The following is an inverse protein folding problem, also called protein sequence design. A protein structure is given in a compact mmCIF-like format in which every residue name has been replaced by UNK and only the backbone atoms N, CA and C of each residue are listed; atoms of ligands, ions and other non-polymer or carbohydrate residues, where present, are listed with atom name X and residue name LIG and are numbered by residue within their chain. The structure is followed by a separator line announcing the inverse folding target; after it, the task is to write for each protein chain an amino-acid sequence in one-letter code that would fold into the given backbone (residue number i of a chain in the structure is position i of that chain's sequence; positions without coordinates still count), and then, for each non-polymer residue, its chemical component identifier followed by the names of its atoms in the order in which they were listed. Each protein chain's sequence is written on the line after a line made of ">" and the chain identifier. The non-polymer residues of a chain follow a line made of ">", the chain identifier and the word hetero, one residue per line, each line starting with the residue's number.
data_IF_787187537967
#
_entry.id   IF_787187537967
#
_cell.length_a   1.000
_cell.length_b   1.000
_cell.length_c   1.000
_cell.angle_alpha   90.00
_cell.angle_beta   90.00
_cell.angle_gamma   90.00
#
_symmetry.space_group_name_H-M   'P 1'
#
loop_
_entity.id
_entity.type
_entity.pdbx_description
1 polymer ?
#
# COMPACT_ATOMS: atom_id res chain seq x y z
N UNK A 1 -3.27 -9.26 13.31
CA UNK A 1 -3.70 -8.32 13.23
C UNK A 1 -3.84 -7.06 12.85
N UNK A 2 -4.77 -6.96 11.61
CA UNK A 2 -4.76 -6.21 10.14
C UNK A 2 -4.94 -5.00 10.36
N UNK A 3 -4.08 -3.99 10.25
CA UNK A 3 -4.56 -2.60 10.53
C UNK A 3 -4.91 -1.80 9.63
N UNK A 4 -5.76 -1.28 8.86
CA UNK A 4 -5.89 -0.77 7.46
C UNK A 4 -6.43 0.45 7.63
N UNK A 5 -5.56 1.21 6.98
CA UNK A 5 -5.61 2.98 6.52
C UNK A 5 -5.92 3.32 4.87
N UNK A 6 -6.77 4.14 5.68
CA UNK A 6 -7.88 4.65 4.08
C UNK A 6 -7.37 5.32 3.19
N UNK A 7 -7.63 6.00 1.70
CA UNK A 7 -7.60 6.95 1.44
C UNK A 7 -5.58 7.51 1.47
N UNK A 8 -4.48 6.35 1.57
CA UNK A 8 -3.37 6.33 1.18
C UNK A 8 -3.08 6.81 -0.66
N UNK A 9 -1.81 7.85 -0.50
CA UNK A 9 -1.23 8.15 -1.48
C UNK A 9 -0.24 7.03 -1.80
N UNK A 10 0.18 6.33 -2.63
CA UNK A 10 1.40 5.99 -2.99
C UNK A 10 2.42 6.38 -3.80
N UNK A 11 3.24 6.90 -3.36
CA UNK A 11 4.39 7.29 -5.14
C UNK A 11 5.79 6.80 -4.77
N UNK A 12 6.22 6.81 -6.36
CA UNK A 12 7.47 6.58 -6.31
C UNK A 12 8.42 7.86 -6.05
N UNK A 13 9.80 7.93 -5.46
CA UNK A 13 10.74 8.83 -5.35
C UNK A 13 11.41 8.84 -6.62
N UNK A 14 11.97 9.30 -7.56
CA UNK A 14 12.91 9.16 -8.85
C UNK A 14 14.07 9.64 -8.26
N UNK A 15 14.95 9.54 -9.26
CA UNK A 15 16.47 9.94 -8.55
C UNK A 15 16.41 11.58 -8.98
N UNK A 16 15.92 12.40 -9.47
CA UNK A 16 15.59 13.33 -9.31
C UNK A 16 15.07 13.90 -7.78
N UNK A 17 14.29 13.21 -7.45
CA UNK A 17 13.75 13.35 -6.09
C UNK A 17 12.64 13.97 -5.84
N UNK A 18 11.79 14.02 -7.68
CA UNK A 18 10.69 13.72 -7.62
C UNK A 18 9.55 12.85 -7.55
N UNK A 19 8.45 13.02 -6.65
CA UNK A 19 7.73 12.10 -6.49
C UNK A 19 6.42 12.22 -7.81
N UNK A 20 6.59 10.57 -8.22
CA UNK A 20 5.44 9.89 -9.13
C UNK A 20 4.45 9.29 -8.47
N UNK A 21 3.18 9.45 -8.66
CA UNK A 21 2.33 8.51 -7.89
C UNK A 21 2.07 7.12 -8.68
N UNK A 22 2.17 6.34 -8.19
CA UNK A 22 2.54 5.03 -8.85
C UNK A 22 1.02 4.30 -9.06
N UNK A 23 -0.13 4.94 -8.20
CA UNK A 23 -1.17 4.50 -8.47
C UNK A 23 -2.12 5.72 -9.08
N UNK A 24 -3.38 5.40 -10.23
CA UNK A 24 -4.15 6.58 -10.59
C UNK A 24 -5.61 6.37 -9.96
N UNK A 25 -5.83 5.20 -9.03
CA UNK A 25 -7.08 5.35 -8.20
C UNK A 25 -6.34 5.45 -6.97
N UNK A 26 -7.59 5.79 -6.09
CA UNK A 26 -7.76 5.43 -4.49
C UNK A 26 -7.39 4.19 -4.11
N UNK A 27 -6.06 4.31 -2.86
CA UNK A 27 -5.53 2.74 -2.24
C UNK A 27 -5.87 2.66 -1.23
N UNK A 28 -6.28 1.97 -0.59
CA UNK A 28 -5.92 1.57 1.12
C UNK A 28 -4.87 0.88 1.14
N UNK A 29 -4.02 0.56 2.50
CA UNK A 29 -2.97 -0.28 2.97
C UNK A 29 -2.90 -0.78 4.24
N UNK A 30 -3.28 -2.40 3.88
CA UNK A 30 -3.33 -2.95 5.04
C UNK A 30 -1.78 -3.90 5.99
N UNK A 31 -1.88 -3.27 7.28
CA UNK A 31 -0.79 -3.43 7.51
C UNK A 31 -0.93 -4.64 8.84
N UNK A 32 -0.38 -6.08 8.33
CA UNK A 32 -0.16 -7.29 9.26
C UNK A 32 0.86 -7.54 9.43
N UNK A 33 0.44 -7.45 11.35
CA UNK A 33 1.54 -8.34 12.18
C UNK A 33 1.78 -9.52 12.03
N UNK A 34 2.76 -9.77 11.32
CA UNK A 34 3.57 -11.68 11.28
C UNK A 34 4.67 -11.68 12.40
N UNK A 35 4.54 -12.40 13.54
CA UNK A 35 6.08 -13.37 13.90
C UNK A 35 7.51 -13.10 13.34
N UNK A 36 7.09 -13.26 12.26
CA UNK A 36 8.69 -12.82 11.26
C UNK A 36 8.65 -11.46 10.44
N UNK A 37 7.71 -10.41 10.66
CA UNK A 37 7.85 -8.88 10.75
C UNK A 37 6.64 -8.50 10.35
N UNK A 38 6.77 -6.84 9.61
CA UNK A 38 5.38 -6.16 9.33
C UNK A 38 5.10 -6.86 7.66
N UNK A 39 4.22 -7.33 7.22
CA UNK A 39 3.77 -6.90 6.33
C UNK A 39 2.96 -5.80 5.59
N UNK A 40 3.24 -5.11 4.72
CA UNK A 40 2.57 -3.76 4.28
C UNK A 40 1.91 -3.66 2.67
N UNK A 41 0.29 -4.28 2.71
CA UNK A 41 -0.15 -4.81 1.38
C UNK A 41 -0.99 -3.59 1.05
N UNK A 42 -1.05 -3.24 -0.15
CA UNK A 42 -1.75 -1.71 -1.00
C UNK A 42 -2.60 -2.51 -1.74
N UNK A 43 -3.80 -2.11 -1.43
CA UNK A 43 -5.40 -2.74 -1.68
C UNK A 43 -6.25 -1.11 -2.68
N UNK A 44 -6.92 -1.78 -3.25
CA UNK A 44 -7.50 -0.50 -3.95
C UNK A 44 -8.56 -0.12 -3.11
N UNK A 45 -8.80 1.05 -2.90
CA UNK A 45 -10.00 1.33 -2.39
C UNK A 45 -11.43 1.19 -2.66
N UNK A 46 -11.60 0.52 -3.99
CA UNK A 46 -12.95 0.37 -4.29
C UNK A 46 -13.43 -1.20 -3.87
N UNK A 47 -14.26 -1.01 -3.12
CA UNK A 47 -14.74 -2.22 -2.54
C UNK A 47 -15.31 -3.27 -3.47
N UNK A 48 -15.43 -3.10 -4.65
CA UNK A 48 -16.54 -4.08 -5.44
C UNK A 48 -15.30 -4.72 -6.61
N UNK A 49 -13.30 -3.65 -6.54
CA UNK A 49 -12.59 -4.22 -6.78
C UNK A 49 -11.37 -3.98 -5.67
N UNK A 50 -11.60 -5.08 -4.86
CA UNK A 50 -10.69 -4.92 -3.52
C UNK A 50 -9.51 -5.91 -3.83
N UNK A 51 -8.66 -5.30 -4.76
CA UNK A 51 -7.91 -5.83 -5.26
C UNK A 51 -6.27 -5.81 -4.17
N UNK A 52 -5.45 -6.61 -4.17
CA UNK A 52 -4.03 -6.40 -3.48
C UNK A 52 -3.59 -5.98 -4.81
N UNK A 53 -2.79 -4.72 -4.37
CA UNK A 53 -1.95 -4.04 -6.36
C UNK A 53 -0.43 -4.32 -5.60
N UNK A 54 0.03 -4.28 -4.17
CA UNK A 54 1.30 -4.37 -4.04
C UNK A 54 1.43 -5.15 -2.35
N UNK A 55 2.32 -6.22 -2.44
CA UNK A 55 2.61 -6.44 -0.96
C UNK A 55 4.32 -6.38 -1.28
N UNK A 56 4.88 -5.88 0.04
CA UNK A 56 6.16 -6.30 0.64
C UNK A 56 6.65 -6.22 1.65
N UNK A 57 7.39 -6.78 2.19
CA UNK A 57 7.91 -7.38 3.93
C UNK A 57 8.34 -5.66 4.38
N UNK A 58 8.27 -5.59 5.20
CA UNK A 58 9.11 -5.12 6.01
C UNK A 58 9.96 -5.23 7.44
N UNK A 59 11.31 -5.70 7.73
CA UNK A 59 11.95 -6.28 8.38
C UNK A 59 12.47 -5.71 9.12
#
# INVERSE_FOLDING_TARGET
>A
MANTFRGVTVSTVNNDGALTSRFNFATNVNVDYDPQGLSVKVIRADPVLAQEVLEFPVH
#
